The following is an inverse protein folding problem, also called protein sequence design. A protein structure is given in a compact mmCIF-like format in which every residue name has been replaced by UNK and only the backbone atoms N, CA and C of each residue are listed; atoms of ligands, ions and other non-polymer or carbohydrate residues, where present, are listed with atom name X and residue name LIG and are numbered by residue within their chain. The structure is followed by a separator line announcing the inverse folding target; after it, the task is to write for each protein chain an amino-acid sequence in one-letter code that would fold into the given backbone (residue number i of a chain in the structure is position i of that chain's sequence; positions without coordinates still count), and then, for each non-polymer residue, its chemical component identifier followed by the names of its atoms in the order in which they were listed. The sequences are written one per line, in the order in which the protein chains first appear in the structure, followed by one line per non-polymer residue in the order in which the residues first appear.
data_IF_309009708088
#
_entry.id   IF_309009708088
#
_cell.length_a   1.000
_cell.length_b   1.000
_cell.length_c   1.000
_cell.angle_alpha   90.00
_cell.angle_beta   90.00
_cell.angle_gamma   90.00
#
_symmetry.space_group_name_H-M   'P 1'
#
loop_
_entity.id
_entity.type
_entity.pdbx_description
1 polymer ?
#
# COMPACT_ATOMS: atom_id res chain seq x y z
N UNK A 1 -8.34 5.70 19.51
CA UNK A 1 -7.33 4.60 19.47
C UNK A 1 -7.02 4.20 20.95
N UNK A 2 -6.82 2.69 21.39
CA UNK A 2 -7.07 2.32 22.89
C UNK A 2 -5.47 1.86 23.25
N UNK A 3 -5.38 2.62 24.51
CA UNK A 3 -3.38 2.21 24.96
C UNK A 3 -3.43 1.08 24.73
N UNK A 4 -2.02 0.85 24.10
CA UNK A 4 -1.25 -0.67 24.24
C UNK A 4 -0.88 -0.82 25.36
N UNK A 5 -1.11 -1.08 26.81
CA UNK A 5 -0.28 -0.94 27.39
C UNK A 5 1.25 -1.68 27.74
N UNK A 6 1.24 -2.87 26.41
CA UNK A 6 2.74 -3.47 26.49
C UNK A 6 3.44 -2.89 25.82
N UNK A 7 3.32 -1.71 24.55
CA UNK A 7 3.90 -0.50 24.28
C UNK A 7 4.44 0.59 25.11
N UNK A 8 3.36 0.66 25.97
CA UNK A 8 3.84 1.66 27.08
C UNK A 8 4.66 0.99 28.19
N UNK A 9 4.87 0.08 28.30
CA UNK A 9 5.84 -0.89 29.40
C UNK A 9 7.34 -0.84 28.68
N UNK A 10 7.22 -1.36 27.25
CA UNK A 10 8.67 -1.40 25.99
C UNK A 10 9.03 0.27 26.82
N UNK A 11 8.08 1.24 26.45
CA UNK A 11 9.11 2.69 26.36
C UNK A 11 9.65 2.74 28.13
N UNK A 12 8.76 2.70 29.02
CA UNK A 12 9.13 2.24 30.26
C UNK A 12 10.16 1.19 30.60
N UNK A 13 10.58 0.61 30.36
CA UNK A 13 11.77 -0.32 30.34
C UNK A 13 12.56 0.15 29.40
N UNK A 14 12.51 0.92 28.33
CA UNK A 14 13.87 1.79 28.13
C UNK A 14 14.45 2.97 28.49
N UNK A 15 13.31 3.86 29.07
CA UNK A 15 13.20 4.52 29.90
C UNK A 15 14.63 4.50 31.06
N UNK A 16 14.39 3.21 31.86
CA UNK A 16 14.62 2.85 33.25
C UNK A 16 15.84 2.21 32.50
N UNK A 17 16.73 1.35 31.34
CA UNK A 17 17.47 0.80 30.93
C UNK A 17 18.63 2.02 30.69
N UNK A 18 18.08 2.99 30.04
CA UNK A 18 18.38 4.24 29.34
C UNK A 18 19.85 5.26 30.39
N UNK A 19 19.10 4.79 32.02
CA UNK A 19 19.40 5.54 33.35
C UNK A 19 20.56 4.71 34.04
N UNK A 20 20.58 3.51 33.38
CA UNK A 20 21.26 2.12 33.90
C UNK A 20 20.59 1.62 35.44
N UNK A 21 19.67 2.10 35.58
CA UNK A 21 18.53 1.54 36.35
C UNK A 21 18.17 0.09 36.83
N UNK A 22 18.13 -0.62 37.64
CA UNK A 22 17.63 -1.98 37.92
C UNK A 22 16.32 -1.26 38.12
N UNK A 23 15.13 -2.84 38.03
CA UNK A 23 13.93 -2.27 38.75
C UNK A 23 13.79 -2.00 40.06
N UNK A 24 14.49 -2.44 40.91
CA UNK A 24 14.28 -2.07 42.30
C UNK A 24 14.94 -0.18 42.49
N UNK A 25 15.64 -0.13 41.47
CA UNK A 25 16.50 1.74 41.50
C UNK A 25 15.61 2.49 40.91
N UNK A 26 14.58 1.58 40.00
CA UNK A 26 13.59 2.78 39.19
C UNK A 26 12.72 2.79 39.91
N UNK A 27 11.72 2.05 40.67
CA UNK A 27 11.12 1.99 41.46
C UNK A 27 10.64 2.60 42.88
N UNK A 28 12.97 3.13 43.10
CA UNK A 28 12.37 3.85 44.27
C UNK A 28 12.85 5.62 44.14
N UNK A 29 12.32 5.73 42.52
CA UNK A 29 11.99 7.29 42.12
C UNK A 29 10.58 7.49 42.63
N UNK A 30 10.03 6.23 42.63
CA UNK A 30 8.13 6.69 42.11
C UNK A 30 7.55 6.24 44.00
N UNK A 31 8.66 5.79 44.76
CA UNK A 31 8.14 5.00 45.76
C UNK A 31 7.25 3.85 45.57
N UNK A 32 7.78 2.83 44.68
CA UNK A 32 7.12 1.81 44.33
C UNK A 32 7.75 0.16 44.54
N UNK A 33 7.30 -0.85 44.70
CA UNK A 33 8.25 -2.20 44.65
C UNK A 33 8.51 -2.24 43.06
N UNK A 34 9.96 -3.06 42.75
CA UNK A 34 10.22 -3.84 41.69
C UNK A 34 9.42 -4.56 41.14
N UNK A 35 8.25 -4.99 42.02
CA UNK A 35 6.61 -6.21 41.47
C UNK A 35 6.45 -5.37 40.73
N UNK A 36 5.63 -3.91 40.91
CA UNK A 36 5.03 -3.04 40.55
C UNK A 36 6.00 -2.53 38.91
N UNK A 37 6.76 -2.40 39.08
CA UNK A 37 7.84 -1.65 37.88
C UNK A 37 7.98 -3.16 36.91
N UNK A 38 7.89 -3.95 37.15
CA UNK A 38 8.24 -5.30 36.71
C UNK A 38 6.38 -5.08 35.54
N UNK A 39 5.61 -5.08 36.73
CA UNK A 39 4.19 -5.30 35.74
C UNK A 39 3.87 -4.12 34.94
N UNK A 40 4.40 -3.01 34.87
CA UNK A 40 4.45 -1.48 34.13
C UNK A 40 5.20 -2.04 32.73
N UNK A 41 6.65 -3.12 32.80
CA UNK A 41 7.05 -3.14 31.77
C UNK A 41 6.55 -4.16 31.30
N UNK A 42 5.90 -5.58 32.05
CA UNK A 42 5.41 -6.21 30.69
C UNK A 42 3.85 -6.12 30.49
N UNK A 43 3.46 -4.61 30.97
CA UNK A 43 2.35 -3.73 30.30
C UNK A 43 0.96 -4.63 30.88
N UNK A 44 0.82 -5.28 32.02
CA UNK A 44 -0.02 -6.14 33.00
C UNK A 44 -0.85 -4.77 33.65
N UNK A 45 -0.07 -3.71 33.69
CA UNK A 45 -0.70 -2.36 34.44
C UNK A 45 -0.43 -1.65 33.72
N UNK A 46 -1.09 0.07 34.03
CA UNK A 46 -0.35 1.49 33.93
C UNK A 46 0.07 2.13 35.67
N UNK A 47 0.93 2.68 34.93
CA UNK A 47 1.38 3.69 36.06
C UNK A 47 0.17 4.55 35.89
N UNK A 48 0.20 5.51 37.29
CA UNK A 48 -0.92 5.83 37.93
C UNK A 48 -1.09 7.85 37.33
N UNK A 49 -1.31 8.60 37.19
CA UNK A 49 -1.45 9.43 36.28
C UNK A 49 0.09 10.48 36.89
N UNK A 50 0.27 10.72 37.82
CA UNK A 50 1.49 11.42 38.86
C UNK A 50 2.71 10.43 38.60
N UNK A 51 3.09 9.18 38.47
CA UNK A 51 4.27 8.21 38.06
C UNK A 51 4.29 8.62 36.28
N UNK A 52 2.91 8.28 35.66
CA UNK A 52 3.33 8.83 34.13
C UNK A 52 3.73 10.23 34.23
N UNK A 53 3.59 11.39 34.67
CA UNK A 53 4.10 12.31 34.61
C UNK A 53 5.58 11.99 34.76
N UNK A 54 5.89 11.55 36.18
CA UNK A 54 7.34 11.24 36.59
C UNK A 54 8.23 10.61 35.26
N UNK A 55 7.80 9.57 35.15
CA UNK A 55 8.16 8.97 33.98
C UNK A 55 8.75 9.35 32.74
N UNK A 56 7.51 10.12 32.33
CA UNK A 56 7.70 11.10 31.31
C UNK A 56 8.91 11.89 31.42
N UNK A 57 9.17 12.86 32.43
CA UNK A 57 10.18 14.04 32.86
C UNK A 57 11.28 13.46 32.91
N UNK A 58 11.56 11.90 33.17
CA UNK A 58 12.74 11.33 33.18
C UNK A 58 13.12 11.13 31.57
N UNK A 59 12.32 10.32 30.87
CA UNK A 59 11.97 9.98 29.63
C UNK A 59 12.38 11.44 28.91
N UNK A 60 12.70 12.59 28.54
CA UNK A 60 12.10 13.60 28.05
C UNK A 60 11.56 13.93 27.36
N UNK A 61 10.07 13.02 27.65
CA UNK A 61 9.12 13.21 26.33
C UNK A 61 7.98 13.76 27.39
N UNK A 62 6.36 14.00 26.89
CA UNK A 62 5.04 14.29 27.01
C UNK A 62 4.90 12.95 27.40
N UNK A 63 3.78 13.21 28.44
CA UNK A 63 2.69 11.90 28.77
C UNK A 63 1.92 11.24 27.82
N UNK A 64 2.05 11.88 26.66
CA UNK A 64 0.87 11.46 24.98
C UNK A 64 2.31 10.86 24.37
N UNK A 65 3.34 10.75 24.41
CA UNK A 65 4.45 9.94 23.61
C UNK A 65 4.60 9.20 24.76
N UNK A 66 4.65 9.03 25.65
CA UNK A 66 4.57 7.95 26.44
C UNK A 66 3.40 6.79 26.45
N UNK A 67 2.31 7.62 26.66
CA UNK A 67 0.99 6.43 26.70
C UNK A 67 0.95 6.04 24.90
N UNK A 68 1.21 6.96 24.01
CA UNK A 68 0.70 6.95 22.10
C UNK A 68 2.06 6.13 21.72
N UNK A 69 3.46 6.44 21.79
CA UNK A 69 4.36 6.33 20.99
C UNK A 69 4.48 8.21 20.20
N UNK A 70 5.55 7.87 18.81
CA UNK A 70 5.34 8.86 18.72
C UNK A 70 4.57 9.67 17.69
N UNK A 71 4.38 10.59 17.20
CA UNK A 71 3.19 11.50 16.88
C UNK A 71 2.84 10.83 15.69
N UNK A 72 3.67 10.46 14.15
CA UNK A 72 3.85 10.12 13.01
C UNK A 72 3.16 8.75 13.25
N UNK A 73 3.68 7.77 13.92
CA UNK A 73 3.03 6.40 14.24
C UNK A 73 1.85 6.08 15.14
N UNK A 74 1.27 7.12 15.75
CA UNK A 74 0.37 7.38 16.14
C UNK A 74 -0.77 7.98 15.23
N UNK A 75 -0.56 8.57 14.79
CA UNK A 75 -1.11 8.81 12.93
C UNK A 75 -1.39 7.80 12.11
N UNK A 76 0.02 7.27 11.67
CA UNK A 76 -0.51 6.15 10.63
C UNK A 76 -1.23 4.85 11.49
N UNK A 77 -1.11 4.73 13.10
CA UNK A 77 -2.15 3.53 13.28
C UNK A 77 -3.11 4.10 13.84
N UNK A 78 -4.05 5.07 13.60
CA UNK A 78 -4.84 5.67 13.77
C UNK A 78 -5.93 5.95 12.24
N UNK A 79 -5.14 6.13 11.18
CA UNK A 79 -5.11 6.00 10.17
C UNK A 79 -5.47 4.51 9.57
N UNK A 80 -4.84 3.68 10.38
CA UNK A 80 -5.14 2.69 9.65
C UNK A 80 -6.00 1.77 10.59
N UNK A 81 -6.73 1.73 11.67
CA UNK A 81 -7.65 1.80 12.38
C UNK A 81 -8.92 1.98 11.70
N UNK A 82 -9.31 3.32 11.17
CA UNK A 82 -10.32 3.79 10.59
C UNK A 82 -10.47 3.71 9.22
N UNK A 83 -9.30 3.12 8.28
CA UNK A 83 -9.48 3.49 6.80
C UNK A 83 -10.52 2.28 6.37
N UNK A 84 -10.73 0.97 7.39
CA UNK A 84 -11.42 -0.42 6.72
C UNK A 84 -12.85 0.37 6.97
N UNK A 85 -13.38 1.61 7.58
CA UNK A 85 -14.74 2.18 7.79
C UNK A 85 -14.74 2.85 6.44
N UNK A 86 -13.71 3.61 6.10
CA UNK A 86 -13.93 4.32 4.85
C UNK A 86 -13.95 4.15 3.50
N UNK A 87 -13.38 2.60 3.36
CA UNK A 87 -12.88 1.93 2.33
C UNK A 87 -13.63 0.93 2.14
N UNK A 88 -14.59 0.85 0.54
CA UNK A 88 -15.65 0.24 0.37
C UNK A 88 -14.96 -1.00 -0.54
N UNK A 89 -15.51 -2.02 -0.02
CA UNK A 89 -15.05 -3.36 0.12
C UNK A 89 -12.76 -3.74 0.42
N UNK A 90 -12.96 -3.09 1.76
CA UNK A 90 -11.32 -3.44 2.36
C UNK A 90 -10.93 -4.66 2.81
N UNK A 91 -10.24 -4.83 1.85
CA UNK A 91 -8.97 -5.79 1.85
C UNK A 91 -7.57 -5.43 2.36
N UNK A 92 -7.65 -6.22 3.74
CA UNK A 92 -6.48 -5.67 4.30
C UNK A 92 -4.90 -6.38 3.10
N UNK A 93 -5.05 -6.55 2.57
CA UNK A 93 -3.60 -7.21 2.13
C UNK A 93 -3.80 -6.63 0.29
N UNK A 94 -4.26 -5.41 0.29
CA UNK A 94 -4.73 -4.61 -1.36
C UNK A 94 -3.54 -3.90 -1.32
N UNK A 95 -2.51 -3.54 -2.48
CA UNK A 95 -1.53 -2.15 -2.45
C UNK A 95 -2.69 -1.13 -2.46
N UNK A 96 -3.63 -1.32 -3.26
CA UNK A 96 -4.00 0.07 -2.73
C UNK A 96 -4.58 0.59 -1.97
N UNK A 97 -4.76 0.13 -0.73
CA UNK A 97 -4.95 0.42 0.95
C UNK A 97 -3.98 0.91 1.50
N UNK A 98 -3.25 0.73 1.32
CA UNK A 98 -1.36 1.06 1.70
C UNK A 98 -1.56 2.64 0.88
N UNK A 99 -1.39 2.88 -0.62
CA UNK A 99 -1.21 3.63 -0.84
C UNK A 99 -2.13 4.64 -0.37
N UNK A 100 -3.12 4.37 -0.07
CA UNK A 100 -4.57 5.13 0.74
C UNK A 100 -4.30 5.93 1.98
N UNK A 101 -3.82 5.10 2.60
CA UNK A 101 -3.34 4.80 4.10
C UNK A 101 -2.19 6.34 4.03
N UNK A 102 -0.85 5.61 3.26
CA UNK A 102 -0.18 6.70 3.08
C UNK A 102 0.23 8.35 2.52
N UNK A 103 -1.27 8.14 1.73
CA UNK A 103 -1.22 9.10 0.97
C UNK A 103 -2.52 10.09 2.34
N UNK A 104 -3.05 9.47 3.09
CA UNK A 104 -4.03 10.20 4.40
C UNK A 104 -2.50 10.47 5.02
N UNK A 105 -1.70 9.81 5.79
CA UNK A 105 -0.82 10.13 6.60
C UNK A 105 -0.36 11.49 5.81
N UNK A 106 -0.02 11.35 4.81
CA UNK A 106 1.04 12.74 4.29
C UNK A 106 0.14 13.88 4.00
N UNK A 107 -1.30 13.60 3.93
CA UNK A 107 -2.46 14.80 3.97
C UNK A 107 -2.09 15.48 5.51
N UNK A 108 -2.31 14.46 6.57
CA UNK A 108 -2.41 14.66 7.63
C UNK A 108 -1.16 15.04 8.06
N UNK A 109 -0.26 15.04 7.68
CA UNK A 109 1.22 15.83 7.95
C UNK A 109 1.37 17.02 7.38
N UNK A 110 0.93 17.58 6.41
CA UNK A 110 0.74 18.48 5.70
C UNK A 110 -0.14 19.82 6.30
N UNK A 111 -1.47 19.30 6.44
CA UNK A 111 -2.20 20.08 7.46
C UNK A 111 -2.22 20.50 8.74
N UNK A 112 -1.87 18.96 9.80
CA UNK A 112 -1.43 19.64 10.72
C UNK A 112 0.06 20.27 11.82
N UNK A 113 -0.51 21.08 11.64
CA UNK A 113 0.83 22.28 11.84
C UNK A 113 1.16 21.93 13.84
N UNK A 114 0.63 21.43 14.51
CA UNK A 114 0.87 21.22 15.85
C UNK A 114 0.35 19.55 16.26
N UNK A 115 1.50 18.58 16.81
CA UNK A 115 1.49 17.51 17.72
C UNK A 115 -0.46 17.77 18.18
N UNK A 116 -1.07 16.71 18.12
CA UNK A 116 -2.24 16.41 18.98
C UNK A 116 -2.88 15.16 18.86
N UNK A 117 -2.75 14.50 19.70
CA UNK A 117 -2.84 13.46 20.63
C UNK A 117 -4.41 12.72 20.74
N UNK A 118 -5.25 13.83 20.51
CA UNK A 118 -6.67 14.08 21.14
C UNK A 118 -7.15 14.18 19.30
N UNK A 119 -6.51 14.21 18.53
CA UNK A 119 -7.52 14.06 17.04
C UNK A 119 -8.85 13.46 16.95
N UNK A 120 -9.61 13.98 16.57
CA UNK A 120 -11.02 13.23 16.47
C UNK A 120 -11.03 12.50 15.35
N UNK A 121 -11.79 10.93 15.63
CA UNK A 121 -11.50 10.00 14.26
C UNK A 121 -12.63 10.54 12.84
N UNK A 122 -13.60 11.65 13.12
CA UNK A 122 -13.62 12.38 12.45
C UNK A 122 -12.95 13.46 11.10
N UNK A 123 -12.13 13.81 12.33
CA UNK A 123 -10.70 14.37 10.94
C UNK A 123 -10.29 13.68 10.31
N UNK A 124 -9.36 12.66 11.22
CA UNK A 124 -8.93 11.41 10.20
C UNK A 124 -9.77 10.71 9.25
N UNK A 125 -10.96 10.41 9.41
CA UNK A 125 -11.86 10.12 8.34
C UNK A 125 -11.71 10.79 7.22
N UNK A 126 -12.07 12.36 7.41
CA UNK A 126 -11.53 13.51 6.54
C UNK A 126 -10.53 13.41 5.93
N UNK A 127 -9.30 13.13 6.21
CA UNK A 127 -7.89 12.57 5.70
C UNK A 127 -7.98 11.57 4.82
N UNK A 128 -8.36 10.32 4.98
CA UNK A 128 -8.53 8.88 4.11
C UNK A 128 -10.15 9.32 3.25
N UNK A 129 -10.72 10.15 3.58
CA UNK A 129 -11.70 10.34 2.32
C UNK A 129 -10.70 11.78 1.09
N UNK A 130 -10.16 12.24 1.63
CA UNK A 130 -9.41 13.37 0.74
C UNK A 130 -8.60 12.41 -0.16
N UNK A 131 -7.67 11.15 0.51
CA UNK A 131 -6.64 10.50 -0.09
C UNK A 131 -7.31 10.04 -0.56
N UNK A 132 -8.86 9.11 -0.75
CA UNK A 132 -9.88 8.24 -1.74
C UNK A 132 -10.14 9.41 -2.61
N UNK A 133 -10.58 10.73 -2.20
CA UNK A 133 -10.94 11.24 -3.60
C UNK A 133 -9.75 12.06 -4.44
N UNK A 134 -8.39 12.02 -4.13
CA UNK A 134 -7.17 12.36 -4.99
C UNK A 134 -6.90 11.15 -5.61
N UNK A 135 -7.31 9.83 -5.21
CA UNK A 135 -6.68 8.36 -5.63
C UNK A 135 -8.05 8.64 -6.22
N UNK A 136 -9.37 8.82 -6.47
CA UNK A 136 -10.45 8.41 -7.76
C UNK A 136 -10.39 9.62 -8.17
N UNK A 137 -9.98 10.90 -8.44
CA UNK A 137 -9.28 11.92 -9.49
C UNK A 137 -8.62 11.22 -10.29
N UNK A 138 -7.09 10.95 -9.87
CA UNK A 138 -6.35 9.94 -10.49
C UNK A 138 -6.93 8.72 -11.34
N UNK A 139 -7.75 7.90 -10.38
CA UNK A 139 -8.15 6.91 -11.57
C UNK A 139 -9.32 7.03 -11.91
N UNK A 140 -10.58 7.21 -11.28
CA UNK A 140 -11.96 7.72 -11.30
C UNK A 140 -12.14 8.87 -12.71
N UNK A 141 -11.13 10.38 -12.62
CA UNK A 141 -11.39 10.95 -13.72
C UNK A 141 -10.73 10.44 -14.91
N UNK A 142 -10.14 10.21 -14.60
CA UNK A 142 -8.91 9.32 -16.23
C UNK A 142 -9.93 7.88 -16.82
N UNK A 143 -11.11 7.67 -15.51
CA UNK A 143 -12.05 6.83 -16.46
C UNK A 143 -13.22 7.53 -16.74
N UNK A 144 -14.01 7.97 -16.19
CA UNK A 144 -14.77 8.86 -16.84
C UNK A 144 -15.13 9.74 -17.58
N UNK A 145 -14.05 10.08 -18.13
CA UNK A 145 -13.75 11.50 -19.40
C UNK A 145 -13.26 10.26 -20.30
N UNK A 146 -14.67 10.02 -21.13
CA UNK A 146 -14.24 9.51 -22.60
C UNK A 146 -13.25 8.29 -23.07
N UNK A 147 -13.46 7.08 -22.81
CA UNK A 147 -12.98 6.08 -22.69
C UNK A 147 -12.40 5.93 -24.23
N UNK A 148 -12.12 6.32 -25.16
CA UNK A 148 -12.35 6.58 -26.67
C UNK A 148 -10.70 6.67 -26.98
N UNK A 149 -10.30 7.31 -26.83
CA UNK A 149 -8.32 7.76 -26.77
C UNK A 149 -7.84 7.25 -25.80
N UNK A 150 -8.13 5.66 -25.33
CA UNK A 150 -6.38 5.32 -24.35
C UNK A 150 -5.75 4.30 -25.62
N UNK A 151 -5.04 4.71 -25.59
CA UNK A 151 -3.69 3.65 -26.58
C UNK A 151 -2.85 2.97 -25.38
N UNK A 152 -2.50 1.53 -25.58
CA UNK A 152 -1.57 1.22 -24.74
C UNK A 152 -0.42 0.17 -25.86
N UNK A 153 0.85 0.90 -25.48
CA UNK A 153 1.83 0.57 -25.97
C UNK A 153 3.10 -0.28 -24.82
N UNK A 154 3.53 -1.49 -25.23
CA UNK A 154 3.99 -1.99 -24.69
C UNK A 154 5.83 -1.35 -24.48
N UNK A 155 6.15 -1.18 -23.11
CA UNK A 155 7.55 -0.08 -23.02
C UNK A 155 8.64 -1.26 -22.22
N UNK A 156 8.35 -2.27 -22.14
CA UNK A 156 9.45 -3.62 -21.59
C UNK A 156 8.77 -4.53 -21.38
N UNK A 157 9.35 -5.50 -21.40
CA UNK A 157 9.24 -7.64 -21.13
C UNK A 157 10.69 -8.13 -20.60
N UNK A 158 10.13 -8.26 -19.64
CA UNK A 158 11.31 -9.70 -18.76
C UNK A 158 10.93 -11.03 -19.02
N UNK A 159 11.81 -11.61 -19.67
CA UNK A 159 11.45 -13.57 -19.59
C UNK A 159 12.51 -13.85 -18.55
N UNK A 160 12.00 -14.84 -18.40
CA UNK A 160 12.45 -15.89 -17.40
C UNK A 160 11.91 -16.95 -17.55
N UNK A 161 12.37 -18.01 -18.57
CA UNK A 161 11.83 -19.64 -18.65
C UNK A 161 10.16 -19.49 -19.65
N UNK A 162 9.32 -19.16 -17.82
CA UNK A 162 7.55 -19.36 -18.35
C UNK A 162 6.93 -18.51 -17.60
N UNK A 163 7.90 -17.40 -17.00
CA UNK A 163 7.53 -16.14 -16.36
C UNK A 163 7.80 -14.74 -17.59
N UNK A 164 6.55 -14.13 -17.19
CA UNK A 164 6.69 -13.18 -18.39
C UNK A 164 6.53 -11.56 -17.82
N UNK A 165 7.02 -10.92 -17.53
CA UNK A 165 6.96 -9.36 -16.83
C UNK A 165 6.63 -8.61 -18.02
N UNK A 166 5.07 -7.96 -18.37
CA UNK A 166 5.04 -6.97 -19.23
C UNK A 166 4.15 -5.72 -18.72
N UNK A 167 4.97 -4.73 -19.01
CA UNK A 167 4.77 -3.14 -19.04
C UNK A 167 4.23 -2.47 -19.99
N UNK A 168 2.98 -1.44 -19.57
CA UNK A 168 2.07 -1.00 -20.30
C UNK A 168 2.10 0.67 -20.12
N UNK A 169 2.43 1.40 -21.22
CA UNK A 169 2.15 3.06 -20.90
C UNK A 169 0.71 2.73 -21.57
N UNK A 170 -0.03 3.75 -21.00
CA UNK A 170 -1.45 4.28 -20.90
C UNK A 170 -1.41 5.94 -21.31
N UNK A 171 -1.51 6.22 -22.66
CA UNK A 171 -1.50 7.24 -22.50
C UNK A 171 -3.26 8.25 -22.59
N UNK A 172 -3.41 9.10 -22.34
CA UNK A 172 -4.48 10.43 -22.04
C UNK A 172 -4.31 11.84 -21.72
N UNK A 173 -4.70 12.44 -22.95
CA UNK A 173 -5.05 13.70 -22.89
C UNK A 173 -3.47 14.62 -22.31
N UNK A 174 -2.39 14.02 -22.92
CA UNK A 174 -0.75 13.95 -23.05
C UNK A 174 -0.38 13.65 -21.68
N UNK A 175 -1.17 13.52 -20.66
CA UNK A 175 -0.62 12.40 -19.78
C UNK A 175 0.18 11.00 -19.76
N UNK A 176 1.00 10.28 -19.02
CA UNK A 176 1.22 9.19 -19.49
C UNK A 176 0.42 8.41 -18.03
N UNK A 177 0.27 7.32 -17.97
CA UNK A 177 -0.21 6.39 -17.07
C UNK A 177 0.63 5.25 -16.93
N UNK A 178 1.03 4.17 -16.55
CA UNK A 178 1.63 2.86 -16.33
C UNK A 178 0.91 1.69 -16.15
N UNK A 179 0.87 0.52 -15.79
CA UNK A 179 0.53 -0.39 -15.58
C UNK A 179 1.10 -1.69 -16.08
N UNK A 180 1.51 -3.09 -15.32
CA UNK A 180 2.40 -3.89 -15.49
C UNK A 180 1.62 -5.60 -14.86
N UNK A 181 1.82 -6.45 -15.55
CA UNK A 181 1.40 -7.64 -14.98
C UNK A 181 2.71 -9.27 -15.13
N UNK A 182 2.27 -10.09 -14.14
CA UNK A 182 3.46 -10.54 -14.60
C UNK A 182 2.39 -12.34 -15.28
N UNK A 183 2.78 -12.87 -16.11
CA UNK A 183 1.98 -14.07 -16.94
C UNK A 183 2.77 -15.28 -16.56
N UNK A 184 2.04 -16.14 -16.11
CA UNK A 184 2.86 -17.12 -16.11
C UNK A 184 2.58 -18.40 -17.18
N UNK A 185 3.21 -18.56 -18.32
CA UNK A 185 2.84 -19.23 -19.26
C UNK A 185 3.22 -20.98 -19.05
N UNK A 186 2.11 -22.00 -18.66
CA UNK A 186 2.09 -23.39 -18.79
C UNK A 186 1.60 -24.05 -20.60
N UNK A 187 2.61 -24.21 -21.65
CA UNK A 187 2.47 -24.95 -22.57
C UNK A 187 2.17 -25.88 -22.41
N UNK A 188 2.17 -27.07 -21.91
CA UNK A 188 2.08 -28.52 -21.78
C UNK A 188 -0.18 -27.90 -21.48
N UNK A 189 -0.47 -27.32 -20.96
CA UNK A 189 -1.59 -26.99 -21.04
C UNK A 189 -2.62 -26.38 -21.51
N UNK A 190 -1.90 -25.45 -22.27
CA UNK A 190 -2.41 -24.46 -22.79
C UNK A 190 -2.46 -23.47 -21.91
N UNK A 191 -2.15 -23.14 -20.83
CA UNK A 191 -2.83 -22.11 -19.59
C UNK A 191 -1.84 -20.89 -19.48
N UNK A 192 -2.68 -20.05 -19.34
CA UNK A 192 -1.88 -18.77 -18.81
C UNK A 192 -2.40 -18.31 -17.54
N UNK A 193 -1.45 -17.74 -16.33
CA UNK A 193 -1.70 -17.48 -15.04
C UNK A 193 -1.52 -16.13 -15.38
N UNK A 194 -1.86 -14.95 -15.06
CA UNK A 194 -2.18 -13.61 -14.91
C UNK A 194 -1.94 -13.37 -13.23
N UNK A 195 -0.87 -12.53 -13.06
CA UNK A 195 -0.96 -11.92 -11.51
C UNK A 195 -0.66 -10.19 -12.18
N UNK A 196 -1.04 -9.14 -11.08
CA UNK A 196 -1.32 -8.02 -11.01
C UNK A 196 0.24 -7.36 -10.28
N UNK A 197 0.73 -6.83 -10.99
CA UNK A 197 1.98 -6.27 -10.02
C UNK A 197 1.77 -4.50 -9.24
N UNK A 198 1.79 -5.36 -8.33
CA UNK A 198 1.41 -4.05 -7.10
C UNK A 198 2.89 -2.71 -6.97
N UNK A 199 2.39 -1.54 -6.89
CA UNK A 199 3.22 -0.56 -7.15
C UNK A 199 4.78 -0.85 -6.63
N UNK A 200 5.21 -1.44 -5.45
CA UNK A 200 6.18 -1.85 -5.35
C UNK A 200 7.15 -2.73 -6.02
N UNK A 201 6.43 -4.24 -6.49
CA UNK A 201 7.20 -4.83 -7.71
C UNK A 201 6.93 -4.11 -9.17
N UNK A 202 5.91 -3.19 -9.38
CA UNK A 202 6.60 -2.60 -10.52
C UNK A 202 7.80 -2.02 -10.84
N UNK A 203 8.33 -1.22 -9.55
CA UNK A 203 9.70 -0.12 -9.52
C UNK A 203 10.68 -1.43 -9.56
N UNK A 204 10.60 -2.74 -8.42
CA UNK A 204 11.09 -3.14 -8.57
C UNK A 204 12.33 -3.76 -9.93
N UNK A 205 10.97 -4.16 -10.83
CA UNK A 205 10.80 -5.32 -11.97
C UNK A 205 11.67 -4.04 -13.05
N UNK A 206 10.48 -3.09 -13.09
CA UNK A 206 10.85 -1.89 -14.30
C UNK A 206 11.76 -0.90 -14.02
N UNK A 207 11.89 -0.29 -12.40
CA UNK A 207 12.55 0.85 -12.35
C UNK A 207 11.89 2.13 -12.80
N UNK A 208 12.46 3.16 -11.80
CA UNK A 208 11.79 4.63 -12.27
C UNK A 208 12.08 5.27 -13.69
N UNK A 209 13.11 4.56 -14.04
CA UNK A 209 13.23 5.52 -15.72
C UNK A 209 13.35 4.58 -16.67
N UNK A 210 11.95 4.90 -17.49
CA UNK A 210 11.61 4.08 -18.74
C UNK A 210 11.94 4.24 -19.94
N UNK A 211 12.87 4.01 -20.73
CA UNK A 211 13.43 4.18 -22.04
C UNK A 211 12.32 4.25 -22.93
N UNK A 212 11.41 5.46 -23.01
CA UNK A 212 10.78 5.60 -24.23
C UNK A 212 11.17 4.71 -25.72
N UNK A 213 10.44 4.12 -26.24
CA UNK A 213 10.45 3.53 -27.55
C UNK A 213 11.10 4.42 -28.64
N UNK A 214 11.28 5.28 -28.70
CA UNK A 214 11.65 6.45 -29.49
C UNK A 214 13.27 6.83 -29.28
N UNK A 215 13.50 6.36 -27.91
CA UNK A 215 15.39 6.22 -27.72
C UNK A 215 15.78 7.85 -27.17
N UNK A 216 14.77 8.56 -27.19
CA UNK A 216 15.24 9.80 -27.36
C UNK A 216 14.48 11.08 -25.95
N UNK A 217 13.64 10.52 -25.42
CA UNK A 217 13.23 10.31 -23.90
C UNK A 217 13.43 9.54 -23.11
N UNK A 218 13.52 9.60 -21.66
CA UNK A 218 13.04 8.69 -20.30
C UNK A 218 11.87 9.43 -19.57
N UNK A 219 10.50 8.48 -19.22
CA UNK A 219 9.95 8.49 -18.83
C UNK A 219 9.88 8.83 -17.36
N UNK A 220 10.35 9.51 -16.30
CA UNK A 220 10.63 9.55 -14.84
C UNK A 220 9.18 9.02 -14.52
N UNK A 221 8.93 7.70 -14.11
CA UNK A 221 7.61 7.49 -13.52
C UNK A 221 7.43 7.67 -11.46
N UNK A 222 6.42 8.14 -11.16
CA UNK A 222 5.68 8.22 -10.02
C UNK A 222 4.78 7.33 -9.76
N UNK A 223 5.15 6.81 -8.13
CA UNK A 223 3.91 6.25 -7.58
C UNK A 223 2.21 6.72 -8.29
N UNK A 224 2.16 7.09 -7.91
CA UNK A 224 1.10 8.19 -8.25
C UNK A 224 0.40 7.58 -10.03
N UNK A 225 1.56 7.69 -11.11
CA UNK A 225 1.22 7.13 -11.98
C UNK A 225 0.90 6.03 -12.62
N UNK A 226 1.56 4.63 -11.23
CA UNK A 226 0.57 3.63 -11.67
C UNK A 226 -0.23 3.23 -11.55
N UNK A 227 -0.82 2.77 -12.51
CA UNK A 227 -2.26 1.57 -11.91
C UNK A 227 -2.46 0.25 -11.91
N UNK A 228 -3.30 -0.27 -11.49
CA UNK A 228 -3.31 -1.80 -11.49
C UNK A 228 -3.63 -2.67 -13.08
N UNK A 229 -3.55 -3.60 -13.13
CA UNK A 229 -3.34 -3.84 -14.81
C UNK A 229 -4.79 -4.95 -14.54
N UNK A 230 -5.31 -5.57 -13.60
CA UNK A 230 -6.75 -6.02 -13.65
C UNK A 230 -7.54 -4.48 -13.60
N UNK A 231 -7.56 -3.18 -12.85
CA UNK A 231 -7.99 -1.91 -12.24
C UNK A 231 -8.87 -1.72 -14.50
N UNK A 232 -7.40 -1.19 -14.68
CA UNK A 232 -7.67 -1.35 -16.34
C UNK A 232 -7.99 -2.16 -16.94
N UNK A 233 -8.16 -3.41 -16.91
CA UNK A 233 -8.89 -4.09 -18.08
C UNK A 233 -10.26 -4.54 -17.63
N UNK A 234 -10.66 -4.43 -16.36
CA UNK A 234 -12.21 -4.15 -15.77
C UNK A 234 -12.60 -3.15 -16.58
N UNK A 235 -12.32 -1.96 -16.44
CA UNK A 235 -12.96 -0.44 -16.94
C UNK A 235 -12.91 -0.69 -18.73
N UNK A 236 -11.46 -0.93 -19.05
CA UNK A 236 -11.44 -0.87 -20.29
C UNK A 236 -12.47 -2.12 -21.23
N UNK A 237 -13.05 -2.89 -20.60
CA UNK A 237 -13.62 -4.03 -20.39
C UNK A 237 -15.27 -3.78 -21.37
N UNK A 238 -15.61 -2.76 -20.74
CA UNK A 238 -16.96 -2.21 -21.09
C UNK A 238 -16.79 -1.47 -22.05
N UNK A 239 -15.81 -0.78 -23.18
CA UNK A 239 -16.17 -0.21 -24.36
C UNK A 239 -15.39 -1.01 -25.20
N UNK A 240 -14.30 -1.97 -25.13
CA UNK A 240 -13.55 -2.72 -25.78
C UNK A 240 -14.06 -3.94 -25.26
N UNK A 241 -14.58 -4.67 -25.68
CA UNK A 241 -15.47 -6.34 -25.36
C UNK A 241 -13.63 -7.05 -26.02
N UNK A 242 -13.47 -7.99 -24.97
CA UNK A 242 -11.76 -8.69 -25.10
C UNK A 242 -10.39 -7.98 -25.09
N UNK A 243 -10.52 -6.26 -24.25
CA UNK A 243 -9.26 -6.37 -24.40
C UNK A 243 -8.13 -6.94 -23.85
N UNK A 244 -8.31 -7.90 -22.75
CA UNK A 244 -7.25 -8.67 -22.26
C UNK A 244 -7.17 -9.74 -23.43
N UNK A 245 -7.80 -9.96 -24.08
CA UNK A 245 -7.53 -11.27 -24.91
C UNK A 245 -6.30 -10.26 -26.11
N UNK A 246 -6.93 -9.12 -26.67
CA UNK A 246 -5.94 -8.40 -27.47
C UNK A 246 -4.61 -7.88 -26.80
N UNK A 247 -4.72 -7.99 -25.43
CA UNK A 247 -3.11 -7.10 -24.87
C UNK A 247 -2.18 -8.69 -24.70
N UNK A 248 -3.07 -9.84 -24.61
CA UNK A 248 -2.19 -11.18 -24.12
C UNK A 248 -1.50 -11.26 -25.86
N UNK A 249 -2.31 -11.55 -26.47
CA UNK A 249 -2.34 -12.31 -27.90
C UNK A 249 -0.86 -11.24 -28.71
N UNK A 250 -1.17 -9.60 -28.66
CA UNK A 250 -0.05 -8.85 -29.03
C UNK A 250 1.56 -9.15 -28.32
N UNK A 251 1.28 -9.24 -26.99
CA UNK A 251 2.07 -8.98 -25.95
C UNK A 251 3.12 -10.41 -26.47
N UNK A 252 2.56 -11.80 -26.40
CA UNK A 252 3.45 -12.76 -26.10
C UNK A 252 3.55 -12.98 -27.69
N UNK A 253 3.17 -12.61 -28.99
CA UNK A 253 3.26 -12.45 -30.63
C UNK A 253 4.44 -11.68 -30.12
N UNK A 254 5.22 -10.77 -29.73
CA UNK A 254 6.58 -10.14 -29.84
C UNK A 254 7.36 -11.24 -28.93
N UNK A 255 6.85 -11.79 -28.14
CA UNK A 255 8.24 -13.16 -27.68
C UNK A 255 8.07 -14.59 -28.66
N UNK A 256 7.30 -13.94 -29.79
CA UNK A 256 7.01 -15.22 -30.64
C UNK A 256 6.53 -16.32 -30.56
N UNK A 257 5.90 -16.10 -29.50
CA UNK A 257 4.35 -17.18 -28.75
C UNK A 257 2.97 -17.37 -29.57
N UNK A 258 2.70 -18.05 -30.36
CA UNK A 258 1.09 -18.12 -30.62
C UNK A 258 0.19 -18.66 -28.93
N UNK A 259 -0.43 -17.76 -28.56
CA UNK A 259 -1.52 -17.83 -26.98
C UNK A 259 -3.07 -18.39 -27.99
N UNK A 260 -3.20 -18.38 -28.54
CA UNK A 260 -4.32 -18.91 -29.16
C UNK A 260 -5.06 -20.09 -29.06
N UNK A 261 -6.17 -19.98 -28.53
CA UNK A 261 -6.55 -21.22 -27.37
C UNK A 261 -6.06 -21.53 -26.11
N UNK A 262 -4.95 -20.66 -25.75
CA UNK A 262 -4.91 -20.92 -24.44
C UNK A 262 -6.04 -20.58 -23.54
N UNK A 263 -5.84 -21.20 -22.43
CA UNK A 263 -6.55 -20.28 -21.31
C UNK A 263 -6.19 -19.57 -20.42
N UNK A 264 -6.61 -18.11 -19.51
CA UNK A 264 -6.20 -17.11 -19.36
C UNK A 264 -7.27 -17.64 -17.74
N UNK A 265 -6.11 -17.62 -16.39
CA UNK A 265 -6.76 -17.64 -15.26
C UNK A 265 -6.08 -16.56 -14.59
N UNK A 266 -7.22 -15.85 -13.98
CA UNK A 266 -6.64 -14.28 -13.08
C UNK A 266 -5.87 -14.87 -11.36
N UNK A 267 -4.62 -14.90 -11.19
CA UNK A 267 -4.50 -15.35 -9.87
C UNK A 267 -4.93 -13.78 -9.20
N UNK A 268 -6.18 -14.11 -8.98
CA UNK A 268 -6.67 -12.98 -7.48
C UNK A 268 -6.08 -13.61 -5.97
N UNK A 269 -5.08 -12.66 -5.24
CA UNK A 269 -4.60 -13.17 -4.61
C UNK A 269 -4.96 -14.95 -3.91
N UNK A 270 -4.19 -15.74 -3.93
CA UNK A 270 -3.81 -17.16 -3.54
C UNK A 270 -4.88 -17.67 -2.45
N UNK A 271 -6.01 -17.12 -2.35
CA UNK A 271 -7.40 -18.10 -1.95
C UNK A 271 -8.74 -17.78 -2.79
N UNK A 272 -8.87 -18.17 -3.70
CA UNK A 272 -10.64 -18.94 -4.15
C UNK A 272 -11.19 -17.20 -4.72
N UNK A 273 -10.54 -17.21 -6.23
CA UNK A 273 -12.05 -17.32 -7.04
C UNK A 273 -11.42 -17.09 -8.94
N UNK A 274 -11.08 -17.98 -9.21
CA UNK A 274 -10.36 -18.10 -10.62
C UNK A 274 -11.09 -18.03 -11.87
N UNK A 275 -11.49 -16.71 -12.42
CA UNK A 275 -11.99 -16.57 -13.13
C UNK A 275 -11.03 -16.57 -14.83
N UNK A 276 -11.66 -18.00 -15.16
CA UNK A 276 -11.22 -18.48 -16.58
C UNK A 276 -11.82 -17.83 -17.50
N UNK A 277 -10.45 -17.41 -18.75
CA UNK A 277 -11.30 -16.63 -20.03
C UNK A 277 -10.41 -17.33 -21.27
N UNK A 278 -11.26 -17.85 -22.33
CA UNK A 278 -10.91 -18.67 -23.37
C UNK A 278 -10.14 -17.66 -24.31
N UNK A 279 -8.96 -17.56 -25.17
CA UNK A 279 -8.11 -16.86 -25.82
C UNK A 279 -9.06 -16.83 -27.47
N UNK A 280 -9.83 -16.30 -28.14
CA UNK A 280 -10.01 -16.93 -29.54
C UNK A 280 -9.52 -17.90 -30.29
N UNK A 281 -9.54 -18.64 -30.85
CA UNK A 281 -8.46 -19.02 -31.89
C UNK A 281 -8.89 -18.19 -33.28
N UNK A 282 -8.12 -17.49 -34.26
CA UNK A 282 -8.46 -16.55 -35.19
C UNK A 282 -8.72 -17.52 -36.31
#
# INVERSE_FOLDING_TARGET
MKINNKLVGERIQNIRLSHGDSMEKFGEKFNTSKGTVNNWEKGRNLPNKENLLKIASIGKMSVEELLYGDYNTYLHLKIMDLAPECIKNYDEYNSLHDDITNKALQIAQNTISKIDYQISDETIKKFIDLAIEQSRDLQGNLLKNNLSNFDYSLFGGTRNREYFYFGYRLTYKEKYLYTALLAILNESTKTIYIDDINTARFFNFFGNDIPNSSLKKIDYIAPSEIVSFSTYVRQRSKVIPKILEHILKSSFLLENIDVSGYTVNILEDQLTKHRTIKISKN
#
